data_IF_260246529535
#
_entry.id   IF_260246529535
#
_cell.length_a   1.000
_cell.length_b   1.000
_cell.length_c   1.000
_cell.angle_alpha   90.00
_cell.angle_beta   90.00
_cell.angle_gamma   90.00
#
_symmetry.space_group_name_H-M   'P 1'
#
loop_
_entity.id
_entity.type
_entity.pdbx_description
1 polymer ?
#
# COMPACT_ATOMS: atom_id res chain seq x y z
N UNK A 1 -8.51 -9.06 4.84
CA UNK A 1 -8.48 -10.55 4.26
C UNK A 1 -7.48 -11.10 3.37
N UNK A 2 -7.05 -9.90 2.35
CA UNK A 2 -6.09 -9.62 1.63
C UNK A 2 -4.81 -10.33 2.01
N UNK A 3 -3.80 -9.74 3.33
CA UNK A 3 -2.72 -9.85 3.33
C UNK A 3 -2.46 -11.38 3.66
N UNK A 4 -3.46 -12.09 4.54
CA UNK A 4 -3.02 -13.48 4.76
C UNK A 4 -3.27 -14.11 3.56
N UNK A 5 -4.16 -13.92 2.67
CA UNK A 5 -4.36 -14.58 1.54
C UNK A 5 -2.76 -14.60 1.01
N UNK A 6 -1.87 -13.49 0.83
CA UNK A 6 -0.90 -13.47 -0.13
C UNK A 6 0.35 -13.58 1.00
N UNK A 7 0.33 -14.29 2.22
CA UNK A 7 1.20 -14.82 3.37
C UNK A 7 0.65 -15.97 2.79
N UNK A 8 -0.31 -16.64 3.10
CA UNK A 8 -0.40 -18.21 2.73
C UNK A 8 0.18 -18.41 1.22
N UNK A 9 0.09 -18.13 0.05
CA UNK A 9 1.09 -18.18 -1.07
C UNK A 9 2.57 -17.91 -0.92
N UNK A 10 2.71 -17.07 0.20
CA UNK A 10 3.96 -16.77 -0.01
C UNK A 10 4.91 -17.68 1.88
N UNK A 11 4.87 -19.18 1.91
CA UNK A 11 5.64 -19.70 2.82
C UNK A 11 6.66 -18.83 3.60
N UNK A 12 7.68 -18.53 2.54
CA UNK A 12 8.97 -17.73 3.37
C UNK A 12 8.61 -16.18 3.89
N UNK A 13 7.62 -15.29 3.43
CA UNK A 13 7.01 -14.22 3.92
C UNK A 13 6.42 -14.50 5.16
N UNK A 14 5.65 -15.80 4.98
CA UNK A 14 4.60 -15.88 6.54
C UNK A 14 5.90 -16.30 7.59
N UNK A 15 6.93 -17.00 7.39
CA UNK A 15 7.80 -17.68 8.20
C UNK A 15 8.84 -16.27 8.78
N UNK A 16 9.30 -15.16 8.31
CA UNK A 16 9.75 -14.47 8.37
C UNK A 16 8.98 -13.62 9.14
N UNK A 17 7.97 -13.33 8.97
CA UNK A 17 6.71 -12.27 9.29
C UNK A 17 6.44 -13.49 11.02
N UNK A 18 6.19 -14.14 10.94
CA UNK A 18 5.74 -15.20 12.24
C UNK A 18 7.48 -14.90 13.26
N UNK A 19 8.31 -14.85 12.77
CA UNK A 19 9.68 -14.53 13.58
C UNK A 19 9.85 -13.38 13.88
N UNK A 20 9.48 -12.67 13.32
CA UNK A 20 9.40 -11.05 13.91
C UNK A 20 8.46 -10.70 14.99
N UNK A 21 6.99 -11.48 14.42
CA UNK A 21 6.06 -11.21 15.45
C UNK A 21 6.54 -12.01 17.07
N UNK A 22 6.66 -13.12 16.58
CA UNK A 22 6.85 -13.72 18.07
C UNK A 22 8.20 -13.41 18.85
N UNK A 23 9.36 -12.65 18.23
CA UNK A 23 10.47 -11.82 18.74
C UNK A 23 10.08 -11.04 19.41
N UNK A 24 8.72 -10.36 19.08
CA UNK A 24 8.28 -9.37 19.75
C UNK A 24 7.76 -9.60 21.08
N UNK A 25 7.05 -10.35 21.36
CA UNK A 25 6.11 -10.77 22.15
C UNK A 25 6.84 -11.73 23.27
N UNK A 26 6.33 -11.94 24.76
CA UNK A 26 6.39 -12.79 25.72
C UNK A 26 5.25 -13.73 25.90
N UNK A 27 6.17 -14.91 26.10
CA UNK A 27 5.55 -16.21 25.87
C UNK A 27 4.18 -16.30 26.14
N UNK A 28 3.45 -15.76 27.29
CA UNK A 28 2.50 -15.63 27.85
C UNK A 28 1.24 -14.13 27.45
N UNK A 29 2.34 -13.51 26.84
CA UNK A 29 0.98 -12.20 25.63
C UNK A 29 0.22 -13.36 24.76
N UNK A 30 -1.37 -13.63 25.13
CA UNK A 30 -1.96 -14.28 24.29
C UNK A 30 -2.51 -13.35 23.29
N UNK A 31 -2.58 -11.65 23.33
CA UNK A 31 -3.07 -10.29 23.11
C UNK A 31 -1.82 -9.81 22.66
N UNK A 32 -1.46 -9.26 21.38
CA UNK A 32 -0.11 -8.46 20.67
C UNK A 32 -1.05 -7.53 21.48
N UNK A 33 0.06 -6.61 22.53
CA UNK A 33 0.08 -5.29 22.65
C UNK A 33 0.21 -4.54 21.16
N UNK A 34 -0.57 -3.46 21.18
CA UNK A 34 -0.17 -2.44 19.83
C UNK A 34 1.86 -1.53 19.86
N UNK A 35 1.69 -1.29 20.99
CA UNK A 35 3.01 -0.24 21.42
C UNK A 35 4.02 -1.34 20.59
N UNK A 36 4.22 -2.40 21.02
CA UNK A 36 4.94 -3.90 20.74
C UNK A 36 4.95 -3.84 19.14
N UNK A 37 3.58 -4.00 18.53
CA UNK A 37 3.70 -4.67 17.28
C UNK A 37 3.53 -3.01 16.03
N UNK A 38 3.78 -2.24 16.65
CA UNK A 38 3.40 -0.72 15.84
C UNK A 38 4.69 -0.22 14.94
N UNK A 39 6.14 -0.69 15.48
CA UNK A 39 7.29 -0.70 14.73
C UNK A 39 7.88 -1.52 14.15
N UNK A 40 7.18 -3.05 13.94
CA UNK A 40 7.14 -4.14 12.97
C UNK A 40 7.46 -3.82 11.64
N UNK A 41 9.03 -3.58 11.52
CA UNK A 41 8.81 -2.90 10.05
C UNK A 41 8.52 -3.89 9.18
N UNK A 42 8.85 -5.49 9.07
CA UNK A 42 8.34 -6.95 8.43
C UNK A 42 6.98 -6.75 8.18
N UNK A 43 6.33 -6.45 9.26
CA UNK A 43 4.93 -6.44 9.71
C UNK A 43 4.01 -5.54 8.72
N UNK A 44 4.59 -3.94 8.90
CA UNK A 44 4.46 -3.15 8.23
C UNK A 44 3.97 -3.05 7.00
N UNK A 45 5.80 -3.51 6.22
CA UNK A 45 5.91 -3.86 5.23
C UNK A 45 4.78 -5.38 3.89
N UNK A 46 4.71 -5.95 5.12
CA UNK A 46 3.25 -6.81 4.42
C UNK A 46 2.09 -6.59 4.40
N UNK A 47 1.59 -5.60 5.76
CA UNK A 47 0.40 -4.41 5.30
C UNK A 47 0.45 -4.11 3.73
N UNK A 48 1.60 -3.34 3.95
CA UNK A 48 1.81 -2.27 2.58
C UNK A 48 1.64 -2.78 1.40
N UNK A 49 2.26 -4.18 1.06
CA UNK A 49 2.40 -4.72 0.18
C UNK A 49 0.68 -5.75 -0.77
N UNK A 50 0.45 -6.05 0.23
CA UNK A 50 -1.07 -6.47 0.60
C UNK A 50 -1.99 -5.27 0.44
N UNK A 51 -2.14 -4.34 0.61
CA UNK A 51 -2.70 -2.81 0.28
C UNK A 51 -2.47 -2.26 -1.30
N UNK A 52 -1.06 -2.41 -1.64
CA UNK A 52 -0.37 -2.24 -2.91
C UNK A 52 -1.36 -3.25 -3.89
N UNK A 53 -1.60 -4.43 -3.87
CA UNK A 53 -1.65 -5.56 -4.71
C UNK A 53 -2.99 -5.49 -5.19
N UNK A 54 -3.88 -5.44 -3.54
CA UNK A 54 -5.26 -5.80 -3.47
C UNK A 54 -5.92 -3.85 -2.58
N UNK A 55 -5.79 -3.56 -3.07
CA UNK A 55 -6.13 -2.10 -2.66
C UNK A 55 -7.96 -1.76 -2.38
N UNK A 56 -8.47 -1.72 -0.88
CA UNK A 56 -9.28 -1.99 -0.61
C UNK A 56 -10.57 -0.70 -1.28
N UNK A 57 -10.44 0.37 -2.32
CA UNK A 57 -10.91 0.78 -3.54
C UNK A 57 -10.28 0.40 -4.34
N UNK A 58 -10.66 -0.15 -5.58
CA UNK A 58 -10.05 0.32 -7.03
C UNK A 58 -10.34 0.92 -7.79
N UNK A 59 -11.36 1.67 -7.69
CA UNK A 59 -12.23 2.64 -8.18
C UNK A 59 -11.55 3.97 -7.87
N UNK A 60 -11.49 4.94 -8.40
CA UNK A 60 -10.38 6.32 -7.53
C UNK A 60 -11.54 6.91 -7.06
N UNK A 61 -11.44 7.80 -5.98
CA UNK A 61 -12.16 8.62 -5.03
C UNK A 61 -12.03 10.07 -5.90
N UNK A 62 -13.49 10.09 -6.05
CA UNK A 62 -13.87 11.43 -6.97
C UNK A 62 -13.31 12.43 -6.58
N UNK A 63 -12.94 13.96 -7.52
CA UNK A 63 -12.50 15.33 -7.31
C UNK A 63 -13.09 15.87 -8.11
N UNK A 64 -13.53 17.22 -7.91
CA UNK A 64 -14.74 18.42 -8.54
C UNK A 64 -13.41 19.07 -8.95
N UNK A 65 -13.30 19.53 -10.46
CA UNK A 65 -12.19 20.48 -10.63
C UNK A 65 -13.03 21.93 -10.21
N UNK A 66 -11.91 22.84 -10.49
CA UNK A 66 -12.64 24.54 -9.84
C UNK A 66 -13.87 24.70 -10.90
N UNK A 67 -14.25 25.74 -10.63
CA UNK A 67 -15.36 26.13 -11.58
C UNK A 67 -14.64 27.26 -12.87
N UNK A 68 -13.13 27.36 -12.44
CA UNK A 68 -12.38 28.04 -13.80
C UNK A 68 -11.79 26.99 -14.60
N UNK A 69 -11.85 25.43 -14.17
CA UNK A 69 -11.26 23.90 -14.91
C UNK A 69 -9.54 24.51 -14.45
N UNK A 70 -9.06 23.58 -14.91
CA UNK A 70 -7.79 23.25 -14.08
C UNK A 70 -6.94 22.44 -15.87
N UNK A 71 -5.37 22.92 -15.45
CA UNK A 71 -4.43 22.07 -16.50
C UNK A 71 -3.84 21.12 -16.20
N UNK A 72 -4.31 19.60 -16.30
CA UNK A 72 -3.97 18.18 -16.05
C UNK A 72 -3.08 17.63 -16.58
N UNK A 73 -1.89 17.19 -16.50
CA UNK A 73 -0.81 16.78 -17.73
C UNK A 73 -0.62 17.62 -18.80
N UNK A 74 -0.94 18.86 -18.75
CA UNK A 74 -0.91 20.04 -20.19
C UNK A 74 -2.22 19.84 -20.76
N UNK A 75 -3.22 19.33 -20.30
CA UNK A 75 -4.58 19.08 -20.89
C UNK A 75 -5.66 20.49 -19.81
N UNK A 76 -6.16 21.06 -20.76
CA UNK A 76 -7.15 21.58 -19.83
C UNK A 76 -8.39 21.24 -19.83
N UNK A 77 -8.77 20.88 -18.43
CA UNK A 77 -10.14 20.29 -18.26
C UNK A 77 -11.12 21.31 -17.58
N UNK A 78 -12.33 21.25 -18.10
CA UNK A 78 -13.36 21.95 -17.88
C UNK A 78 -14.35 22.48 -16.15
N UNK A 79 -14.08 23.39 -15.75
CA UNK A 79 -14.62 23.59 -14.37
C UNK A 79 -16.16 22.54 -14.50
N UNK A 80 -15.87 22.25 -12.71
CA UNK A 80 -17.19 21.41 -12.11
C UNK A 80 -17.12 20.05 -12.84
N UNK A 81 -15.84 19.64 -13.75
CA UNK A 81 -15.59 18.02 -13.90
C UNK A 81 -15.40 16.85 -13.06
N UNK A 82 -16.13 16.05 -13.00
CA UNK A 82 -15.38 15.26 -12.16
C UNK A 82 -13.95 14.30 -12.72
N UNK A 83 -13.10 14.37 -11.57
CA UNK A 83 -12.08 13.42 -12.11
C UNK A 83 -11.14 12.24 -10.80
N UNK A 84 -10.77 11.51 -11.17
CA UNK A 84 -10.39 10.49 -10.47
C UNK A 84 -9.07 9.46 -10.57
N UNK A 85 -8.29 8.90 -9.68
CA UNK A 85 -7.20 8.39 -9.88
C UNK A 85 -7.49 6.52 -9.46
N UNK A 86 -7.31 5.90 -10.16
CA UNK A 86 -7.33 4.44 -9.88
C UNK A 86 -6.02 4.03 -9.23
N UNK A 87 -5.81 3.53 -7.54
CA UNK A 87 -4.68 3.15 -6.94
C UNK A 87 -4.83 1.64 -7.24
N UNK A 88 -5.38 0.97 -7.93
CA UNK A 88 -5.56 -0.82 -8.58
C UNK A 88 -4.57 -0.43 -10.20
N UNK A 89 -5.07 0.67 -10.87
CA UNK A 89 -3.85 0.77 -12.12
C UNK A 89 -2.89 1.44 -11.75
N UNK A 90 -2.42 2.45 -10.47
CA UNK A 90 -1.09 3.27 -9.87
C UNK A 90 -0.17 2.16 -9.60
N UNK A 91 -0.55 1.11 -8.65
CA UNK A 91 0.42 0.35 -7.87
C UNK A 91 0.19 -0.93 -9.21
N UNK A 92 -0.02 -1.06 -10.07
CA UNK A 92 0.59 -1.63 -11.36
C UNK A 92 1.69 -1.56 -12.43
N UNK A 93 1.83 0.02 -12.30
CA UNK A 93 2.40 0.58 -13.16
C UNK A 93 3.99 -0.64 -13.06
N UNK A 94 4.75 -0.91 -13.55
CA UNK A 94 6.20 -1.48 -13.48
C UNK A 94 7.25 -0.98 -13.42
N UNK A 95 7.15 0.19 -14.27
CA UNK A 95 7.97 1.38 -13.88
C UNK A 95 8.12 1.95 -12.30
N UNK A 96 6.98 1.75 -11.66
CA UNK A 96 6.84 2.25 -10.09
C UNK A 96 7.39 1.26 -8.78
N UNK A 97 6.61 -0.04 -9.30
CA UNK A 97 6.37 -1.28 -8.62
C UNK A 97 6.53 -2.91 -9.66
N UNK A 98 8.39 -2.56 -9.88
CA UNK A 98 9.06 -4.36 -10.27
C UNK A 98 8.17 -5.38 -9.65
N UNK A 99 7.97 -6.46 -10.89
CA UNK A 99 6.82 -7.40 -10.34
C UNK A 99 5.44 -7.00 -10.12
N UNK A 100 4.96 -6.23 -10.99
CA UNK A 100 3.85 -5.11 -10.02
C UNK A 100 2.37 -6.60 -9.52
N UNK A 101 2.40 -7.96 -9.56
CA UNK A 101 1.41 -9.17 -9.24
C UNK A 101 2.36 -9.77 -8.36
N UNK A 102 3.43 -9.49 -8.04
CA UNK A 102 4.30 -9.92 -7.02
C UNK A 102 3.76 -9.75 -5.57
N UNK A 103 3.92 -10.45 -4.78
CA UNK A 103 3.83 -9.80 -3.43
C UNK A 103 5.28 -10.05 -2.83
N UNK A 104 5.70 -9.04 -2.57
CA UNK A 104 7.50 -8.60 -2.06
C UNK A 104 7.63 -7.57 -1.30
N UNK A 105 7.16 -8.28 0.11
CA UNK A 105 7.07 -7.01 1.48
C UNK A 105 8.80 -6.17 1.58
N UNK A 106 9.08 -6.83 0.95
CA UNK A 106 10.81 -6.35 0.80
C UNK A 106 10.79 -4.94 0.24
N UNK A 107 10.11 -4.51 -0.70
CA UNK A 107 9.97 -3.11 -1.62
C UNK A 107 9.95 -2.35 -0.48
N UNK A 108 9.25 -2.46 0.79
CA UNK A 108 8.85 -1.46 1.81
C UNK A 108 9.90 -1.22 2.61
N UNK A 109 11.41 -2.23 2.24
CA UNK A 109 12.32 -1.95 3.24
C UNK A 109 13.66 -0.77 2.99
N UNK A 110 14.04 -0.25 3.82
CA UNK A 110 15.41 0.47 3.67
C UNK A 110 15.03 1.79 2.77
N UNK A 111 15.79 2.44 2.41
CA UNK A 111 15.79 3.54 1.18
C UNK A 111 14.76 3.01 0.24
N UNK A 112 14.58 2.46 -0.34
CA UNK A 112 13.83 1.76 -1.57
C UNK A 112 12.75 2.20 -1.18
N UNK A 113 12.24 1.30 -0.06
CA UNK A 113 10.64 1.17 0.37
C UNK A 113 9.80 2.93 0.78
N UNK A 114 11.32 3.91 0.92
CA UNK A 114 10.75 5.04 1.64
C UNK A 114 10.35 5.95 -0.15
N UNK A 115 11.31 5.68 -1.16
CA UNK A 115 10.79 6.20 -2.25
C UNK A 115 9.48 5.79 -3.03
N UNK A 116 9.15 4.70 -2.20
CA UNK A 116 7.86 4.24 -3.15
C UNK A 116 6.78 4.95 -2.42
N UNK A 117 7.29 5.38 -1.02
CA UNK A 117 5.88 6.22 -0.56
C UNK A 117 4.81 7.13 -1.07
N UNK A 118 5.30 7.67 -1.66
CA UNK A 118 4.39 8.50 -2.38
C UNK A 118 3.78 8.47 -3.57
N UNK A 119 4.14 6.89 -4.02
CA UNK A 119 2.95 6.17 -4.69
C UNK A 119 2.29 5.51 -4.67
N UNK A 120 2.07 5.24 -3.24
CA UNK A 120 1.13 4.07 -1.94
C UNK A 120 -0.11 5.00 -1.97
N UNK A 121 -1.00 4.86 -2.69
CA UNK A 121 -2.10 5.51 -2.94
C UNK A 121 -3.35 4.63 -2.55
N UNK A 122 -3.02 3.58 -1.21
CA UNK A 122 -4.30 2.99 -1.29
C UNK A 122 -5.34 3.39 -0.90
N UNK A 123 -5.03 4.55 0.20
CA UNK A 123 -6.38 5.08 1.07
C UNK A 123 -6.32 6.64 0.32
N UNK A 124 -6.19 6.73 -1.67
CA UNK A 124 -5.74 8.20 -2.06
C UNK A 124 -4.69 9.62 -1.78
N UNK A 125 -4.55 10.31 -2.04
CA UNK A 125 -3.84 11.23 -1.58
C UNK A 125 -4.97 12.52 -1.94
N UNK A 126 -3.69 13.52 -1.50
CA UNK A 126 -4.07 15.18 -1.34
C UNK A 126 -5.68 15.16 -1.21
N UNK A 127 -5.89 16.77 -1.06
CA UNK A 127 -7.41 17.33 -0.39
C UNK A 127 -8.64 17.37 -1.26
#
# INVERSE_FOLDING_TARGET
MSCMYWLLKNPFCMAKLREEVDSALEPDEVVAPYDKVKLLLYLRACLDESLRITPPTTFGLPRRTPPEGWNILGEFIPGDTTVSISAYVTHRDPNIFPEPESCVPERWLGEQGKDLQPHFIAFSAGA
#
